data_IF_137175744397
#
_entry.id   IF_137175744397
#
_cell.length_a   1.000
_cell.length_b   1.000
_cell.length_c   1.000
_cell.angle_alpha   90.00
_cell.angle_beta   90.00
_cell.angle_gamma   90.00
#
_symmetry.space_group_name_H-M   'P 1'
#
loop_
_entity.id
_entity.type
_entity.pdbx_description
1 polymer ?
#
# COMPACT_ATOMS: atom_id res chain seq x y z
N UNK A 1 -25.48 -0.93 -15.33
CA UNK A 1 -25.13 0.68 -15.49
C UNK A 1 -23.84 0.62 -14.62
N UNK A 2 -22.76 1.07 -15.10
CA UNK A 2 -21.99 1.12 -13.92
C UNK A 2 -21.89 2.67 -13.23
N UNK A 3 -21.35 2.75 -11.96
CA UNK A 3 -21.99 3.51 -10.91
C UNK A 3 -20.40 4.33 -11.03
N UNK A 4 -19.20 3.54 -11.06
CA UNK A 4 -18.07 4.04 -10.94
C UNK A 4 -17.08 3.31 -11.95
N UNK A 5 -16.41 4.55 -12.35
CA UNK A 5 -15.33 4.17 -13.47
C UNK A 5 -14.13 4.51 -12.75
N UNK A 6 -13.17 3.44 -12.35
CA UNK A 6 -11.75 3.63 -11.65
C UNK A 6 -11.01 3.87 -13.18
N UNK A 7 -10.20 4.67 -13.80
CA UNK A 7 -9.11 4.81 -14.52
C UNK A 7 -7.71 4.27 -13.69
N UNK A 8 -7.33 3.28 -13.89
CA UNK A 8 -6.22 2.72 -13.79
C UNK A 8 -6.12 1.79 -11.97
N UNK A 9 -5.48 0.62 -12.27
CA UNK A 9 -5.45 -0.58 -11.22
C UNK A 9 -4.08 -0.35 -10.43
N UNK A 10 -3.72 0.86 -9.84
CA UNK A 10 -2.64 0.72 -9.07
C UNK A 10 -3.21 1.21 -7.82
N UNK A 11 -2.28 0.66 -6.52
CA UNK A 11 -2.80 1.12 -5.44
C UNK A 11 -3.93 1.99 -4.52
N UNK A 12 -4.27 2.83 -5.45
CA UNK A 12 -4.89 3.71 -4.89
C UNK A 12 -6.50 3.58 -5.84
N UNK A 13 -6.29 2.99 -7.19
CA UNK A 13 -7.52 2.41 -7.65
C UNK A 13 -8.36 1.51 -6.98
N UNK A 14 -7.33 0.67 -7.04
CA UNK A 14 -7.71 -0.84 -6.43
C UNK A 14 -8.46 -0.30 -4.87
N UNK A 15 -7.87 0.83 -4.26
CA UNK A 15 -8.41 0.68 -3.02
C UNK A 15 -9.93 1.34 -3.20
N UNK A 16 -9.91 2.40 -3.99
CA UNK A 16 -11.07 3.01 -4.21
C UNK A 16 -12.12 2.17 -4.91
N UNK A 17 -11.52 0.93 -5.81
CA UNK A 17 -12.78 -0.25 -6.22
C UNK A 17 -13.71 -0.67 -5.41
N UNK A 18 -12.58 -1.33 -4.61
CA UNK A 18 -12.53 -2.34 -3.08
C UNK A 18 -13.83 -1.66 -2.75
N UNK A 19 -13.55 -0.27 -1.86
CA UNK A 19 -14.67 0.20 -1.16
C UNK A 19 -15.75 0.78 -1.56
N UNK A 20 -15.85 1.33 -3.06
CA UNK A 20 -16.78 1.47 -3.47
C UNK A 20 -17.49 0.21 -3.85
N UNK A 21 -17.09 -0.99 -4.34
CA UNK A 21 -18.11 -2.17 -3.95
C UNK A 21 -18.31 -2.77 -2.88
N UNK A 22 -17.60 -2.59 -1.67
CA UNK A 22 -18.41 -2.96 -0.36
C UNK A 22 -19.73 -2.13 -0.18
N UNK A 23 -19.90 -0.72 -0.78
CA UNK A 23 -20.72 0.34 -0.54
C UNK A 23 -22.17 0.04 -1.04
N UNK A 24 -21.92 -0.85 -1.71
CA UNK A 24 -23.09 -1.80 -2.87
C UNK A 24 -22.99 -1.07 -4.83
N UNK A 25 -21.93 -0.07 -4.88
CA UNK A 25 -21.81 0.44 -6.12
C UNK A 25 -20.64 -0.54 -7.31
N UNK A 26 -21.76 -0.34 -7.98
CA UNK A 26 -20.87 -1.35 -9.44
C UNK A 26 -20.06 -0.44 -10.10
N UNK A 27 -18.86 -0.79 -9.86
CA UNK A 27 -17.53 -0.59 -10.19
C UNK A 27 -16.94 -1.41 -11.60
N UNK A 28 -16.39 -0.39 -12.22
CA UNK A 28 -15.41 -0.83 -13.48
C UNK A 28 -14.04 -0.39 -13.07
N UNK A 29 -13.00 -0.95 -13.07
CA UNK A 29 -11.94 -0.51 -13.50
C UNK A 29 -10.87 -1.04 -14.64
N UNK A 30 -10.32 -0.29 -15.11
CA UNK A 30 -9.99 0.20 -16.59
C UNK A 30 -8.22 0.37 -16.33
N UNK A 31 -7.30 -0.66 -16.68
CA UNK A 31 -5.77 -0.66 -16.53
C UNK A 31 -5.39 -1.08 -18.34
N UNK A 32 -4.61 0.27 -18.54
CA UNK A 32 -3.54 -0.41 -19.86
C UNK A 32 -2.60 -0.59 -20.35
N UNK A 33 -2.38 -1.15 -18.84
CA UNK A 33 -1.19 -2.25 -19.17
C UNK A 33 -1.85 -3.91 -18.65
N UNK A 34 -1.11 -5.02 -18.98
CA UNK A 34 -1.60 -6.52 -18.28
C UNK A 34 -1.00 -6.90 -17.37
N UNK A 35 -1.00 -7.68 -16.55
CA UNK A 35 -0.57 -8.14 -15.77
C UNK A 35 -0.23 -7.44 -14.59
N UNK A 36 0.71 -8.35 -13.55
CA UNK A 36 0.75 -7.42 -12.14
C UNK A 36 1.42 -6.20 -12.74
N UNK A 37 1.29 -4.67 -11.92
CA UNK A 37 1.80 -3.98 -12.18
C UNK A 37 2.90 -3.23 -11.38
N UNK A 38 4.15 -3.37 -11.95
CA UNK A 38 5.42 -2.86 -11.43
C UNK A 38 5.96 -1.43 -11.30
N UNK A 39 5.78 -0.68 -10.06
CA UNK A 39 5.37 0.40 -10.07
C UNK A 39 6.57 1.13 -9.46
N UNK A 40 7.34 1.74 -9.35
CA UNK A 40 8.48 2.55 -8.95
C UNK A 40 7.49 2.92 -7.40
N UNK A 41 7.73 2.71 -6.34
CA UNK A 41 7.18 3.31 -5.51
C UNK A 41 8.12 2.71 -4.07
N UNK A 42 7.88 3.93 -2.96
CA UNK A 42 8.80 3.54 -1.56
C UNK A 42 8.37 2.25 -1.26
N UNK A 43 9.33 1.18 -1.26
CA UNK A 43 8.89 -0.32 -0.82
C UNK A 43 8.49 -0.79 0.60
N UNK A 44 7.98 0.76 1.07
CA UNK A 44 7.75 0.44 2.64
C UNK A 44 5.70 0.72 2.93
N UNK A 45 5.72 0.08 3.72
CA UNK A 45 4.02 0.00 4.02
C UNK A 45 4.32 0.88 5.54
N UNK A 46 3.80 2.05 5.84
CA UNK A 46 3.96 2.84 7.16
C UNK A 46 2.46 2.14 7.87
N UNK A 47 2.84 2.28 9.28
CA UNK A 47 1.92 2.30 10.49
C UNK A 47 0.60 2.43 10.03
N UNK A 48 0.32 3.34 9.46
CA UNK A 48 -1.12 3.84 9.29
C UNK A 48 -1.99 3.03 8.14
N UNK A 49 -1.32 2.41 6.72
CA UNK A 49 -1.42 1.83 5.45
C UNK A 49 -1.69 0.64 5.95
N UNK A 50 -0.66 0.25 7.22
CA UNK A 50 -1.53 -1.23 7.43
C UNK A 50 -2.80 -1.39 7.87
N UNK A 51 -3.58 -0.90 9.07
CA UNK A 51 -4.53 -0.20 9.28
C UNK A 51 -5.33 -0.46 7.90
N UNK A 52 -5.23 0.50 7.11
CA UNK A 52 -6.41 0.77 6.16
C UNK A 52 -6.32 -0.61 4.85
N UNK A 53 -4.84 -1.55 5.19
CA UNK A 53 -5.15 -2.63 4.62
C UNK A 53 -5.62 -3.84 4.86
N UNK A 54 -5.67 -3.78 5.83
CA UNK A 54 -6.04 -4.48 7.23
C UNK A 54 -7.66 -4.50 6.99
N UNK A 55 -8.01 -3.24 7.25
CA UNK A 55 -9.56 -2.85 6.77
C UNK A 55 -10.13 -3.53 5.60
N UNK A 56 -9.40 -3.18 4.61
CA UNK A 56 -9.48 -3.96 3.03
C UNK A 56 -9.77 -5.82 3.23
N UNK A 57 -9.24 -6.40 4.30
CA UNK A 57 -9.07 -7.58 4.85
C UNK A 57 -7.22 -8.20 3.38
N UNK A 58 -6.56 -7.31 3.25
CA UNK A 58 -5.45 -7.36 2.54
C UNK A 58 -4.29 -7.77 3.68
N UNK A 59 -4.11 -8.75 3.66
CA UNK A 59 -2.14 -8.87 4.61
C UNK A 59 -1.27 -8.93 3.54
N UNK A 60 -0.25 -7.78 4.10
CA UNK A 60 1.09 -7.50 2.64
C UNK A 60 1.87 -8.72 3.23
N UNK A 61 3.04 -9.27 2.23
CA UNK A 61 3.79 -10.06 2.38
C UNK A 61 5.00 -9.22 2.58
N UNK A 62 6.43 -9.46 3.47
CA UNK A 62 7.60 -8.31 3.44
C UNK A 62 8.11 -9.05 4.75
N UNK A 63 9.03 -7.93 5.06
CA UNK A 63 9.66 -7.93 6.24
C UNK A 63 9.30 -6.65 7.06
N UNK A 64 9.13 -6.92 8.25
CA UNK A 64 8.62 -6.04 9.41
C UNK A 64 9.64 -5.44 9.67
N UNK A 65 9.58 -3.84 9.97
CA UNK A 65 10.37 -2.88 10.44
C UNK A 65 9.74 -2.17 11.62
N UNK A 66 10.38 -1.56 12.14
CA UNK A 66 9.62 -0.85 13.59
C UNK A 66 9.96 0.77 13.80
N UNK A 67 11.08 1.33 12.78
CA UNK A 67 11.83 2.38 12.72
C UNK A 67 12.22 2.94 11.53
N UNK A 68 12.78 3.95 11.25
CA UNK A 68 13.91 4.32 10.21
C UNK A 68 15.38 4.80 10.83
N UNK A 69 16.05 4.65 10.63
CA UNK A 69 17.68 5.31 11.07
C UNK A 69 17.55 6.24 9.73
N UNK A 70 18.29 7.47 10.38
CA UNK A 70 19.02 8.16 9.07
C UNK A 70 20.42 8.42 10.08
N UNK A 71 21.39 8.16 8.47
CA UNK A 71 22.77 8.12 8.66
C UNK A 71 23.49 8.98 7.69
N UNK A 72 24.42 9.68 8.15
CA UNK A 72 25.22 10.73 7.96
C UNK A 72 26.39 10.29 8.04
N UNK A 73 27.89 11.40 7.37
CA UNK A 73 29.19 10.70 7.75
C UNK A 73 29.79 10.81 9.43
N UNK A 74 28.81 11.69 10.26
CA UNK A 74 29.40 11.91 11.48
C UNK A 74 28.09 11.67 12.45
N UNK A 75 26.55 11.20 12.14
CA UNK A 75 25.74 11.28 12.90
C UNK A 75 24.77 10.21 13.07
N UNK A 76 23.83 9.71 13.42
CA UNK A 76 23.20 8.39 13.54
C UNK A 76 21.71 9.19 14.26
N UNK A 77 20.83 8.52 13.43
CA UNK A 77 19.36 9.23 14.23
C UNK A 77 18.80 8.55 14.41
N UNK A 78 17.72 7.79 15.26
CA UNK A 78 16.47 6.74 15.15
C UNK A 78 15.36 7.55 15.33
N UNK A 79 14.41 6.83 14.44
CA UNK A 79 12.99 7.32 14.79
C UNK A 79 11.89 5.75 14.63
N UNK A 80 11.51 5.42 16.26
CA UNK A 80 10.66 4.60 16.23
C UNK A 80 9.31 4.48 15.72
N UNK A 81 8.16 3.52 15.57
CA UNK A 81 7.14 3.98 15.15
C UNK A 81 6.43 3.71 16.44
N UNK A 82 5.52 4.52 17.06
CA UNK A 82 4.75 4.70 17.72
C UNK A 82 4.05 3.58 18.09
N UNK A 83 4.12 2.56 19.13
CA UNK A 83 3.21 1.24 20.08
C UNK A 83 3.83 -0.15 19.20
N UNK A 84 2.35 -1.01 19.29
CA UNK A 84 3.10 -1.90 18.33
C UNK A 84 3.03 -1.56 16.98
N UNK A 85 2.68 -0.98 16.27
CA UNK A 85 2.67 -0.83 14.87
C UNK A 85 4.16 -0.98 14.08
N UNK A 86 3.74 -1.76 13.48
CA UNK A 86 5.45 -2.34 12.49
C UNK A 86 5.43 -2.20 10.94
N UNK A 87 5.74 -1.64 10.09
CA UNK A 87 5.62 -2.08 8.74
C UNK A 87 6.30 -2.97 8.37
N UNK A 88 6.01 -3.34 6.63
CA UNK A 88 6.53 -4.29 6.00
C UNK A 88 6.67 -3.66 4.65
N UNK A 89 8.44 -4.42 4.24
CA UNK A 89 9.01 -3.97 3.17
C UNK A 89 8.47 -4.58 2.11
N UNK A 90 7.74 -4.21 1.27
CA UNK A 90 7.74 -5.29 0.21
C UNK A 90 8.76 -5.23 -0.16
N UNK A 91 9.02 -6.50 -0.85
CA UNK A 91 10.48 -6.72 -1.73
C UNK A 91 9.56 -7.13 -3.26
N UNK A 92 10.24 -6.14 -3.98
CA UNK A 92 9.66 -6.38 -5.43
C UNK A 92 10.99 -7.27 -6.12
N UNK A 93 10.59 -8.46 -6.21
CA UNK A 93 11.33 -9.51 -6.90
C UNK A 93 10.99 -8.61 -8.65
N UNK A 94 12.18 -8.35 -8.79
CA UNK A 94 12.48 -7.93 -10.07
C UNK A 94 13.14 -9.53 -10.89
#
# INVERSE_FOLDING_TARGET
>A
MIDLLVAGAGPAGLATAIHAARAGLQVTVVERRSGPIDKACGEGLMPHTLRHLDALGITPHGKPFRGITYLDSTRRVEARFPGLSFSHIQRVVR
#
